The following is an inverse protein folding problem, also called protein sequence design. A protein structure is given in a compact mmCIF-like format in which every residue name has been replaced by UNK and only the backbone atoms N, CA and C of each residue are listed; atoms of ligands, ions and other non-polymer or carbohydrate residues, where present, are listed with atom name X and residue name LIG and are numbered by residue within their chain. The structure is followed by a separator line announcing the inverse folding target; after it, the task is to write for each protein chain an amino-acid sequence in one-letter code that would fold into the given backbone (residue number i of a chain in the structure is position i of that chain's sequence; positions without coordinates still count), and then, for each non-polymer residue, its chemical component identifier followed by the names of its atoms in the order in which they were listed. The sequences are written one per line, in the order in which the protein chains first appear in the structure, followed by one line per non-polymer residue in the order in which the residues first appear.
data_IF_218130132757
#
_entry.id   IF_218130132757
#
_cell.length_a   1.000
_cell.length_b   1.000
_cell.length_c   1.000
_cell.angle_alpha   90.00
_cell.angle_beta   90.00
_cell.angle_gamma   90.00
#
_symmetry.space_group_name_H-M   'P 1'
#
loop_
_entity.id
_entity.type
_entity.pdbx_description
1 polymer ?
#
# COMPACT_ATOMS: atom_id res chain seq x y z
N UNK A 1 -18.77 -55.38 32.45
CA UNK A 1 -18.33 -56.60 33.47
C UNK A 1 -18.18 -58.15 32.87
N UNK A 2 -17.05 -58.64 33.61
CA UNK A 2 -16.91 -60.22 33.47
C UNK A 2 -18.03 -60.92 34.09
N UNK A 3 -17.48 -62.19 33.70
CA UNK A 3 -18.60 -63.11 34.87
C UNK A 3 -19.11 -63.34 35.75
N UNK A 4 -18.40 -63.09 36.21
CA UNK A 4 -18.13 -61.97 38.14
C UNK A 4 -18.73 -61.43 38.61
N UNK A 5 -19.16 -60.53 37.81
CA UNK A 5 -19.88 -59.05 37.26
C UNK A 5 -18.88 -58.00 37.83
N UNK A 6 -17.92 -58.34 37.95
CA UNK A 6 -16.95 -57.18 38.43
C UNK A 6 -16.75 -55.99 37.13
N UNK A 7 -16.60 -54.67 37.46
CA UNK A 7 -16.75 -53.59 36.82
C UNK A 7 -15.34 -52.84 36.68
N UNK A 8 -14.84 -53.32 35.34
CA UNK A 8 -13.21 -52.48 35.04
C UNK A 8 -13.20 -51.30 34.77
N UNK A 9 -12.87 -50.20 34.92
CA UNK A 9 -13.26 -48.85 35.13
C UNK A 9 -12.10 -48.25 34.17
N UNK A 10 -11.89 -47.90 32.87
CA UNK A 10 -10.59 -47.73 32.17
C UNK A 10 -10.62 -45.95 32.12
N UNK A 11 -9.69 -45.39 33.13
CA UNK A 11 -9.64 -43.98 32.60
C UNK A 11 -8.67 -43.64 31.57
N UNK A 12 -9.44 -43.16 30.78
CA UNK A 12 -8.57 -42.02 29.65
C UNK A 12 -8.05 -40.77 29.62
N UNK A 13 -6.59 -40.30 29.89
CA UNK A 13 -6.48 -38.79 29.48
C UNK A 13 -7.01 -38.25 28.22
N UNK A 14 -8.16 -37.90 28.05
CA UNK A 14 -7.97 -36.80 26.80
C UNK A 14 -7.17 -35.03 27.08
N UNK A 15 -6.17 -35.21 25.77
CA UNK A 15 -5.43 -33.82 25.97
C UNK A 15 -6.20 -33.05 25.32
N UNK A 16 -7.18 -31.62 25.37
CA UNK A 16 -7.71 -30.85 24.45
C UNK A 16 -6.54 -29.62 24.35
N UNK A 17 -5.91 -29.54 23.44
CA UNK A 17 -5.13 -28.00 22.83
C UNK A 17 -6.10 -27.30 22.41
N UNK A 18 -5.86 -25.88 22.94
CA UNK A 18 -6.79 -24.69 22.30
C UNK A 18 -6.04 -24.28 20.79
N UNK A 19 -6.88 -24.31 19.74
CA UNK A 19 -6.49 -23.64 18.44
C UNK A 19 -5.27 -22.63 19.06
N UNK A 20 -4.34 -22.22 18.13
CA UNK A 20 -3.51 -21.41 18.14
C UNK A 20 -4.44 -19.48 17.56
N UNK A 21 -3.84 -18.91 18.42
CA UNK A 21 -4.53 -17.36 17.83
C UNK A 21 -3.18 -16.38 17.25
N UNK A 22 -3.16 -16.25 16.27
CA UNK A 22 -2.06 -14.86 15.85
C UNK A 22 -2.92 -13.45 15.84
N UNK A 23 -2.45 -13.42 16.44
CA UNK A 23 -2.52 -11.19 17.05
C UNK A 23 -1.38 -10.71 16.71
N UNK A 24 -1.80 -9.32 15.66
CA UNK A 24 -0.45 -8.45 14.74
C UNK A 24 -1.20 -7.40 15.11
N UNK A 25 -0.07 -6.02 15.41
CA UNK A 25 -0.12 -4.60 15.05
C UNK A 25 -0.17 -4.25 13.52
N UNK A 26 0.51 -5.20 12.67
CA UNK A 26 0.57 -4.66 11.04
C UNK A 26 -0.36 -4.06 10.38
N UNK A 27 0.06 -2.91 10.00
CA UNK A 27 -0.84 -2.19 9.63
C UNK A 27 -1.45 -2.63 8.04
N UNK A 28 -2.84 -2.57 8.14
CA UNK A 28 -4.03 -2.94 6.62
C UNK A 28 -3.56 -2.16 5.84
N UNK A 29 -3.47 -0.73 5.48
CA UNK A 29 -3.12 0.09 4.24
C UNK A 29 -1.53 0.63 4.71
N UNK A 30 -0.75 0.02 3.29
CA UNK A 30 0.46 0.55 3.45
C UNK A 30 0.51 1.20 2.12
N UNK A 31 1.59 2.78 2.12
CA UNK A 31 2.02 3.01 1.31
C UNK A 31 3.13 2.32 0.26
N UNK A 32 2.93 2.37 -0.91
CA UNK A 32 4.13 2.16 -1.84
C UNK A 32 5.54 2.22 -1.53
N UNK A 33 6.46 1.41 -1.48
CA UNK A 33 7.81 1.44 -0.76
C UNK A 33 8.52 2.22 0.11
N UNK A 34 6.88 2.01 1.07
CA UNK A 34 7.30 2.64 2.80
C UNK A 34 7.66 1.39 3.36
N UNK A 35 8.21 1.76 4.61
CA UNK A 35 8.74 0.17 5.28
C UNK A 35 7.65 0.24 6.77
N UNK A 36 6.92 -1.11 7.11
CA UNK A 36 5.78 -1.02 8.23
C UNK A 36 6.53 -1.93 8.93
N UNK A 37 7.06 -1.81 10.34
CA UNK A 37 7.27 -2.14 11.07
C UNK A 37 6.39 -3.08 12.01
N UNK A 38 5.94 -4.35 12.84
CA UNK A 38 5.31 -4.83 13.56
C UNK A 38 5.48 -5.82 14.25
N UNK A 39 4.58 -6.12 15.36
CA UNK A 39 4.70 -7.08 16.41
C UNK A 39 3.57 -8.12 16.15
N UNK A 40 3.66 -9.54 16.21
CA UNK A 40 2.98 -10.55 16.47
C UNK A 40 2.99 -11.44 17.27
N UNK A 41 1.68 -12.14 17.95
CA UNK A 41 2.24 -12.93 19.03
C UNK A 41 0.97 -14.27 18.77
N UNK A 42 1.95 -15.32 18.87
CA UNK A 42 0.67 -16.24 18.79
C UNK A 42 0.72 -16.68 20.31
N UNK A 43 -0.67 -17.67 20.53
CA UNK A 43 -0.94 -17.74 21.68
C UNK A 43 -0.53 -19.44 21.54
N UNK A 44 0.64 -19.72 22.58
CA UNK A 44 0.96 -21.06 22.52
C UNK A 44 0.61 -21.97 23.74
N UNK A 45 0.74 -23.00 23.41
CA UNK A 45 0.87 -24.99 23.83
C UNK A 45 1.94 -24.82 22.69
N UNK A 46 3.19 -24.81 23.48
CA UNK A 46 4.33 -25.89 22.68
C UNK A 46 5.20 -25.15 21.93
N UNK A 47 6.05 -25.79 21.16
CA UNK A 47 7.05 -25.64 19.62
C UNK A 47 5.84 -24.95 18.91
N UNK A 48 5.98 -23.93 18.08
CA UNK A 48 5.38 -23.70 16.72
C UNK A 48 6.13 -23.26 15.61
N UNK A 49 5.91 -24.37 14.62
CA UNK A 49 6.50 -23.59 13.43
C UNK A 49 5.80 -22.79 12.77
N UNK A 50 6.04 -21.30 12.17
CA UNK A 50 4.97 -20.23 11.66
C UNK A 50 5.93 -20.03 10.37
N UNK A 51 5.13 -20.78 9.26
CA UNK A 51 5.18 -20.35 7.62
C UNK A 51 4.67 -19.11 7.32
N UNK A 52 5.44 -18.07 6.64
CA UNK A 52 4.63 -16.92 5.70
C UNK A 52 4.88 -17.09 4.50
N UNK A 53 3.09 -16.82 3.93
CA UNK A 53 3.31 -16.85 2.90
C UNK A 53 2.55 -15.36 2.62
N UNK A 54 2.35 -14.84 0.96
CA UNK A 54 1.87 -13.88 0.51
C UNK A 54 1.00 -14.30 -0.87
N UNK A 55 -0.15 -13.89 -0.85
CA UNK A 55 -0.86 -14.33 -1.80
C UNK A 55 -1.86 -12.62 -2.59
N UNK A 56 -1.70 -12.34 -3.65
CA UNK A 56 -2.51 -11.30 -4.60
C UNK A 56 -3.84 -11.87 -5.21
N UNK A 57 -4.86 -11.69 -5.02
CA UNK A 57 -5.89 -11.84 -5.56
C UNK A 57 -6.11 -13.29 -5.36
N UNK A 58 -6.11 -13.42 -4.13
CA UNK A 58 -6.25 -14.91 -4.23
C UNK A 58 -5.38 -16.08 -4.43
N UNK A 59 -4.43 -16.06 -4.68
CA UNK A 59 -2.97 -16.50 -5.76
C UNK A 59 -1.87 -16.34 -4.67
N UNK A 60 -1.18 -17.37 -4.44
CA UNK A 60 0.05 -17.88 -4.05
C UNK A 60 0.92 -17.07 -5.30
N UNK A 61 1.77 -16.23 -4.53
CA UNK A 61 2.79 -15.48 -4.89
C UNK A 61 4.18 -15.24 -4.36
N UNK A 62 5.94 -15.72 -5.04
CA UNK A 62 6.92 -15.22 -4.19
C UNK A 62 6.79 -13.63 -3.82
N UNK A 63 7.30 -13.89 -2.61
CA UNK A 63 6.95 -12.25 -2.29
C UNK A 63 8.16 -11.43 -2.45
N UNK A 64 9.53 -12.13 -2.59
CA UNK A 64 10.87 -11.30 -3.50
C UNK A 64 10.32 -10.46 -4.30
N UNK A 65 9.44 -10.71 -5.37
CA UNK A 65 8.78 -10.07 -6.15
C UNK A 65 8.16 -8.78 -6.05
N UNK A 66 7.11 -9.00 -5.15
CA UNK A 66 6.19 -7.75 -4.58
C UNK A 66 7.04 -6.53 -3.58
N UNK A 67 8.18 -7.22 -2.94
CA UNK A 67 8.51 -6.14 -1.57
C UNK A 67 9.28 -6.87 -0.98
N UNK A 68 10.11 -6.39 0.29
CA UNK A 68 11.20 -6.84 1.17
C UNK A 68 10.26 -7.00 2.27
N UNK A 69 10.41 -8.12 2.91
CA UNK A 69 9.46 -9.22 4.09
C UNK A 69 10.50 -9.62 5.04
N UNK A 70 11.04 -9.24 6.22
CA UNK A 70 11.95 -9.73 7.51
C UNK A 70 10.92 -10.39 8.39
N UNK A 71 10.90 -11.41 8.59
CA UNK A 71 10.31 -12.13 9.81
C UNK A 71 11.22 -12.35 11.02
N UNK A 72 10.95 -12.12 12.16
CA UNK A 72 11.82 -12.61 13.66
C UNK A 72 10.52 -12.93 14.41
N UNK A 73 11.18 -13.59 15.51
CA UNK A 73 10.81 -13.99 16.54
C UNK A 73 9.61 -12.94 16.82
N UNK A 74 8.37 -13.07 16.78
CA UNK A 74 7.16 -11.97 17.83
C UNK A 74 7.09 -10.80 16.47
N UNK A 75 8.25 -10.33 15.34
CA UNK A 75 8.02 -9.07 14.70
C UNK A 75 7.97 -9.76 13.58
N UNK A 76 7.69 -8.57 12.71
CA UNK A 76 7.20 -8.48 11.34
C UNK A 76 7.65 -7.09 10.30
N UNK A 77 8.08 -6.98 9.23
CA UNK A 77 8.52 -5.74 8.83
C UNK A 77 8.35 -6.13 7.21
N UNK A 78 7.52 -5.35 6.67
CA UNK A 78 7.12 -5.38 5.59
C UNK A 78 7.27 -4.04 4.43
N UNK A 79 7.45 -4.15 3.67
CA UNK A 79 7.53 -3.01 2.58
C UNK A 79 7.60 -3.68 1.49
N UNK A 80 6.29 -3.26 1.04
CA UNK A 80 5.44 -3.12 -0.67
C UNK A 80 6.04 -2.63 -1.98
N UNK A 81 6.56 -3.40 -3.06
CA UNK A 81 6.69 -2.21 -4.46
C UNK A 81 5.71 -2.38 -5.68
N UNK A 82 4.74 -2.93 -5.20
CA UNK A 82 3.74 -3.32 -6.58
C UNK A 82 2.44 -2.73 -5.90
N UNK A 83 1.63 -1.63 -6.29
CA UNK A 83 0.53 -1.43 -5.71
C UNK A 83 -0.56 -2.67 -5.92
N UNK A 84 -1.82 -2.73 -4.56
CA UNK A 84 -2.50 -3.66 -4.96
C UNK A 84 -3.66 -4.43 -3.88
N UNK A 85 -4.16 -5.11 -3.49
CA UNK A 85 -4.45 -6.08 -2.50
C UNK A 85 -3.81 -7.60 -2.57
N UNK A 86 -3.55 -7.15 -0.98
CA UNK A 86 -2.88 -8.61 -0.88
C UNK A 86 -3.64 -9.22 0.59
N UNK A 87 -2.96 -10.48 0.89
CA UNK A 87 -3.13 -11.47 2.10
C UNK A 87 -1.66 -11.81 2.71
N UNK A 88 -1.29 -11.22 3.64
CA UNK A 88 -0.03 -11.96 4.30
C UNK A 88 -0.70 -13.18 5.06
N UNK A 89 -0.07 -14.52 5.00
CA UNK A 89 -0.45 -15.51 6.03
C UNK A 89 0.43 -15.76 6.53
N UNK A 90 0.17 -16.59 7.85
CA UNK A 90 0.49 -17.19 8.47
C UNK A 90 -0.12 -18.66 8.49
N UNK A 91 0.80 -19.88 8.31
CA UNK A 91 0.56 -20.63 8.67
C UNK A 91 1.29 -21.45 9.75
N UNK A 92 0.33 -21.68 10.98
CA UNK A 92 1.03 -22.21 12.45
C UNK A 92 0.54 -23.74 12.23
N UNK A 93 1.66 -24.38 12.28
CA UNK A 93 1.58 -25.87 12.76
C UNK A 93 1.69 -25.75 14.11
N UNK A 94 0.11 -26.71 15.17
CA UNK A 94 0.88 -26.96 16.09
C UNK A 94 1.56 -28.27 16.49
N UNK A 95 1.61 -28.56 18.30
CA UNK A 95 1.69 -29.83 18.49
C UNK A 95 0.97 -31.22 17.75
N UNK A 96 0.08 -31.02 17.59
CA UNK A 96 -0.65 -32.24 16.63
C UNK A 96 -0.43 -32.76 15.04
N UNK A 97 0.39 -31.58 14.86
CA UNK A 97 0.67 -31.57 13.45
C UNK A 97 0.10 -31.02 12.89
N UNK A 98 -1.38 -30.26 13.09
CA UNK A 98 -2.38 -29.63 12.61
C UNK A 98 -2.30 -28.03 12.42
N UNK A 99 -2.29 -27.59 10.97
CA UNK A 99 -1.72 -26.19 10.33
C UNK A 99 -3.13 -25.74 10.58
N UNK A 100 -3.24 -24.38 10.85
CA UNK A 100 -4.14 -23.45 10.97
C UNK A 100 -3.87 -22.06 10.00
N UNK A 101 -4.42 -21.55 9.03
CA UNK A 101 -4.21 -20.36 8.22
C UNK A 101 -4.72 -18.91 8.76
N UNK A 102 -3.96 -18.18 8.76
CA UNK A 102 -4.28 -16.57 9.38
C UNK A 102 -3.90 -15.56 7.93
N UNK A 103 -4.88 -14.69 8.28
CA UNK A 103 -5.07 -14.17 7.08
C UNK A 103 -5.24 -12.72 7.06
N UNK A 104 -3.72 -11.66 7.13
CA UNK A 104 -3.94 -10.40 7.33
C UNK A 104 -4.16 -9.83 6.09
N UNK A 105 -4.89 -9.16 5.54
CA UNK A 105 -5.63 -8.42 4.42
C UNK A 105 -4.84 -7.03 4.20
N UNK A 106 -4.16 -6.72 3.16
CA UNK A 106 -3.31 -5.17 3.37
C UNK A 106 -3.68 -4.88 2.07
N UNK A 107 -3.86 -3.27 2.18
CA UNK A 107 -4.33 -2.44 1.11
C UNK A 107 -3.14 -1.85 0.95
N UNK A 108 -1.64 -2.19 -0.42
CA UNK A 108 -1.00 -1.35 -0.78
C UNK A 108 -1.36 0.32 -1.83
N UNK A 109 -1.18 1.41 -1.43
CA UNK A 109 -2.12 2.34 -2.18
C UNK A 109 -0.85 3.32 -2.81
N UNK A 110 -1.16 4.07 -3.35
CA UNK A 110 -0.34 5.49 -3.58
C UNK A 110 -1.33 6.54 -3.30
N UNK A 111 -1.64 7.96 -2.82
CA UNK A 111 -2.15 8.94 -3.60
C UNK A 111 -2.01 10.04 -4.32
N UNK A 112 -2.93 10.35 -5.03
CA UNK A 112 -2.76 11.92 -5.85
C UNK A 112 -2.08 12.98 -5.42
N UNK A 113 -0.94 13.13 -5.66
CA UNK A 113 -0.61 14.97 -5.77
C UNK A 113 -1.76 15.21 -6.07
N UNK A 114 -1.76 16.89 -5.56
CA UNK A 114 -2.59 17.80 -6.28
C UNK A 114 -1.52 19.17 -6.18
N UNK A 115 -2.30 20.27 -7.14
CA UNK A 115 -1.69 21.08 -7.87
C UNK A 115 -2.13 22.67 -7.09
N UNK A 116 -0.81 23.04 -6.06
CA UNK A 116 -0.79 23.62 -4.98
C UNK A 116 -1.16 25.26 -5.66
N UNK A 117 -0.79 25.25 -6.89
CA UNK A 117 -1.02 26.88 -7.39
C UNK A 117 0.09 26.88 -8.67
N UNK A 118 -0.62 28.17 -9.45
CA UNK A 118 0.09 28.23 -10.75
C UNK A 118 0.56 29.67 -10.80
N UNK A 119 1.99 30.09 -10.42
CA UNK A 119 2.31 31.37 -10.81
C UNK A 119 2.63 31.83 -12.19
N UNK A 120 1.88 33.02 -12.89
CA UNK A 120 1.90 33.43 -14.48
C UNK A 120 2.73 34.27 -14.29
N UNK A 121 3.75 34.14 -14.84
CA UNK A 121 5.17 35.08 -15.33
C UNK A 121 4.57 35.75 -16.86
N UNK A 122 4.06 36.76 -16.71
CA UNK A 122 4.30 37.61 -18.24
C UNK A 122 5.72 38.80 -18.64
N UNK A 123 5.86 38.56 -19.61
CA UNK A 123 6.55 39.50 -19.83
C UNK A 123 6.40 40.32 -20.76
N UNK A 124 6.99 41.16 -21.36
CA UNK A 124 6.72 42.27 -22.09
C UNK A 124 7.28 42.01 -23.99
N UNK A 125 7.16 40.67 -23.56
CA UNK A 125 7.78 40.30 -25.19
C UNK A 125 6.52 40.62 -25.74
N UNK A 126 6.30 41.24 -26.86
CA UNK A 126 4.72 41.27 -28.00
C UNK A 126 5.35 40.86 -29.35
N UNK A 127 4.67 39.89 -30.30
CA UNK A 127 4.60 39.48 -31.10
C UNK A 127 3.15 39.30 -31.81
N UNK A 128 2.52 39.10 -32.91
CA UNK A 128 2.01 39.18 -33.85
C UNK A 128 0.40 39.68 -32.95
N UNK A 129 0.17 40.40 -31.90
CA UNK A 129 -0.91 40.41 -31.14
C UNK A 129 -0.81 38.98 -30.30
N UNK A 130 -0.03 38.62 -29.60
CA UNK A 130 0.78 37.81 -28.33
C UNK A 130 1.42 38.48 -27.48
N UNK A 131 1.16 38.18 -26.28
CA UNK A 131 2.17 38.36 -25.00
C UNK A 131 3.23 36.75 -24.63
N UNK A 132 4.11 37.02 -24.60
CA UNK A 132 5.02 35.70 -23.99
C UNK A 132 4.81 35.74 -22.42
N UNK A 133 4.06 34.84 -22.16
CA UNK A 133 3.81 34.58 -21.01
C UNK A 133 3.96 33.28 -20.33
N UNK A 134 4.81 32.57 -19.02
CA UNK A 134 5.77 30.93 -18.56
C UNK A 134 4.60 30.98 -17.51
N UNK A 135 4.23 30.21 -17.21
CA UNK A 135 3.56 28.99 -16.65
C UNK A 135 4.77 28.22 -15.43
N UNK A 136 4.47 28.64 -14.12
CA UNK A 136 5.29 27.98 -13.19
C UNK A 136 4.73 26.88 -11.75
N UNK A 137 4.22 25.86 -12.31
CA UNK A 137 2.81 25.04 -11.25
C UNK A 137 4.14 24.44 -10.02
N UNK A 138 3.23 24.61 -9.08
CA UNK A 138 3.57 24.51 -7.85
C UNK A 138 2.47 22.51 -7.14
N UNK A 139 3.32 21.92 -6.90
CA UNK A 139 2.19 20.58 -6.32
C UNK A 139 2.64 20.01 -5.06
N UNK A 140 2.01 19.40 -4.21
CA UNK A 140 2.35 18.66 -3.20
C UNK A 140 1.91 17.41 -3.46
N UNK A 141 2.28 16.75 -2.89
CA UNK A 141 1.79 15.16 -2.84
C UNK A 141 1.68 14.67 -1.78
N UNK A 142 0.70 14.09 -1.14
CA UNK A 142 0.10 13.83 0.20
C UNK A 142 0.65 13.09 1.26
N UNK A 143 1.20 12.06 0.20
CA UNK A 143 2.74 10.80 0.81
C UNK A 143 3.83 10.97 0.70
N UNK A 144 4.26 12.68 0.37
CA UNK A 144 5.64 12.78 -0.03
C UNK A 144 6.38 12.40 -1.07
N UNK A 145 5.60 11.88 -2.05
CA UNK A 145 6.26 11.64 -3.32
C UNK A 145 6.95 12.46 -3.99
N UNK A 146 8.00 12.02 -5.15
CA UNK A 146 8.10 13.30 -6.09
C UNK A 146 7.03 13.56 -7.12
N UNK A 147 7.29 14.89 -7.23
CA UNK A 147 6.37 15.18 -8.52
C UNK A 147 7.33 15.01 -9.80
N UNK A 148 6.85 14.29 -10.58
CA UNK A 148 7.89 13.57 -11.75
C UNK A 148 7.63 15.03 -13.03
N UNK A 149 6.42 15.89 -12.97
CA UNK A 149 6.34 16.68 -13.77
C UNK A 149 4.78 17.17 -14.01
N UNK A 150 4.35 17.82 -15.03
CA UNK A 150 3.23 18.48 -15.19
C UNK A 150 2.78 18.31 -16.42
N UNK A 151 1.35 18.17 -16.81
CA UNK A 151 0.59 18.07 -18.14
C UNK A 151 0.22 19.48 -18.13
N UNK A 152 -0.32 19.88 -19.51
CA UNK A 152 -0.77 21.10 -19.71
C UNK A 152 -2.17 20.34 -20.83
N UNK A 153 -3.51 21.38 -20.69
CA UNK A 153 -4.48 21.49 -21.50
C UNK A 153 -4.57 23.15 -22.09
N UNK A 154 -4.98 23.50 -23.11
CA UNK A 154 -4.79 24.77 -23.78
C UNK A 154 -3.77 25.34 -23.53
N UNK A 155 -1.96 24.86 -23.41
CA UNK A 155 -1.46 25.79 -23.67
C UNK A 155 -0.61 25.57 -24.67
N UNK A 156 -0.72 27.24 -25.03
CA UNK A 156 0.44 26.85 -26.35
C UNK A 156 2.19 26.47 -26.04
N UNK A 157 2.45 25.88 -27.40
CA UNK A 157 3.40 25.11 -27.27
C UNK A 157 4.78 25.87 -27.26
N UNK A 158 4.42 27.12 -27.94
CA UNK A 158 5.59 28.45 -27.81
C UNK A 158 5.45 29.95 -26.38
N UNK A 159 4.57 29.37 -25.49
CA UNK A 159 3.98 30.76 -24.16
C UNK A 159 3.74 31.66 -24.91
N UNK A 160 3.16 31.96 -26.23
CA UNK A 160 2.77 33.12 -26.70
C UNK A 160 0.91 33.05 -26.70
N UNK A 161 0.49 33.76 -26.14
CA UNK A 161 -1.29 34.05 -25.42
C UNK A 161 -1.46 35.14 -26.06
N UNK A 162 -2.95 34.76 -26.82
CA UNK A 162 -3.81 35.79 -27.39
C UNK A 162 -4.39 36.87 -26.37
N UNK A 163 -4.65 38.08 -26.74
CA UNK A 163 -4.85 39.34 -25.77
C UNK A 163 -6.22 38.73 -25.13
N UNK A 164 -6.61 38.89 -24.05
CA UNK A 164 -7.97 38.57 -23.57
C UNK A 164 -7.24 37.19 -22.45
N UNK A 165 -8.19 36.36 -22.07
CA UNK A 165 -8.35 35.00 -21.44
C UNK A 165 -8.04 34.06 -21.67
N UNK A 166 -6.94 33.31 -21.20
CA UNK A 166 -6.86 32.22 -22.13
C UNK A 166 -6.65 31.16 -20.66
N UNK A 167 -7.99 29.90 -20.43
CA UNK A 167 -8.18 29.21 -19.32
C UNK A 167 -6.92 27.77 -19.73
N UNK A 168 -5.91 27.58 -19.28
CA UNK A 168 -5.14 26.18 -18.92
C UNK A 168 -5.21 25.61 -18.04
N UNK A 169 -5.61 24.45 -18.40
CA UNK A 169 -5.65 23.67 -17.51
C UNK A 169 -4.30 22.63 -17.16
N UNK A 170 -3.75 22.23 -15.68
CA UNK A 170 -2.30 21.92 -15.45
C UNK A 170 -2.76 20.62 -14.50
N UNK A 171 -2.15 19.60 -14.30
CA UNK A 171 -2.13 18.50 -13.47
C UNK A 171 -0.73 17.98 -13.29
N UNK A 172 -0.57 17.30 -12.02
CA UNK A 172 1.13 17.08 -11.83
C UNK A 172 0.88 15.66 -11.56
N UNK A 173 1.83 15.00 -11.97
CA UNK A 173 2.46 13.29 -12.04
C UNK A 173 3.44 13.45 -10.96
N UNK A 174 2.84 12.22 -10.27
CA UNK A 174 4.12 11.72 -9.16
C UNK A 174 4.71 10.56 -9.67
N UNK A 175 5.62 9.83 -9.29
CA UNK A 175 6.42 9.15 -8.88
C UNK A 175 6.38 7.67 -9.80
N UNK A 176 5.03 7.42 -9.40
CA UNK A 176 3.89 6.06 -9.50
C UNK A 176 2.85 6.31 -10.57
N UNK A 177 2.91 7.57 -11.35
CA UNK A 177 2.53 7.75 -12.57
C UNK A 177 1.20 7.99 -12.22
N UNK A 178 0.54 8.41 -11.45
CA UNK A 178 -0.84 8.88 -10.55
C UNK A 178 -0.97 10.38 -10.75
N UNK A 179 -1.87 10.79 -11.18
CA UNK A 179 -2.17 11.88 -11.88
C UNK A 179 -2.98 13.12 -10.63
N UNK A 180 -2.70 14.18 -10.58
CA UNK A 180 -3.79 14.90 -9.86
C UNK A 180 -5.33 15.38 -10.59
N UNK A 181 -5.89 15.89 -10.18
CA UNK A 181 -7.33 16.55 -10.92
C UNK A 181 -6.55 17.82 -11.19
N UNK A 182 -7.42 18.52 -12.63
CA UNK A 182 -6.80 19.60 -13.13
C UNK A 182 -7.17 20.57 -12.89
N UNK A 183 -5.98 21.37 -12.70
CA UNK A 183 -6.04 22.79 -11.85
C UNK A 183 -6.06 23.91 -13.06
N UNK A 184 -7.31 24.31 -12.91
CA UNK A 184 -7.54 25.91 -14.18
C UNK A 184 -6.76 26.99 -13.99
N UNK A 185 -5.94 27.75 -14.36
CA UNK A 185 -5.37 29.00 -14.58
C UNK A 185 -5.79 29.77 -15.30
N UNK A 186 -5.62 31.31 -15.11
CA UNK A 186 -6.38 32.31 -15.88
C UNK A 186 -4.99 32.89 -16.22
N UNK A 187 -4.66 32.94 -17.88
CA UNK A 187 -3.86 33.83 -18.48
C UNK A 187 -4.59 34.72 -19.32
N UNK A 188 -4.29 36.45 -18.53
CA UNK A 188 -4.49 37.33 -19.10
C UNK A 188 -3.67 38.39 -19.36
#
# INVERSE_FOLDING_TARGET
TDAGGQKREFTTLVRVYPKPNLTTSLARNMHIDSSYGASYSVSKWGNQNIEWKLEKDGTPVNMTDYGTFNFSSGSISAAFNVLGSYELIAYIEDETEKVFRYAIPIEVYNTAPYVSGVSVNKTRRYSNGKYYTTLSPSAVDPDGDIIMGYEYQNKPSNDYYPIGTTYVKVRAKDRYGKFSDWYTVDVT
#
